data_IF_127143156417
#
_entry.id   IF_127143156417
#
_cell.length_a   1.000
_cell.length_b   1.000
_cell.length_c   1.000
_cell.angle_alpha   90.00
_cell.angle_beta   90.00
_cell.angle_gamma   90.00
#
_symmetry.space_group_name_H-M   'P 1'
#
loop_
_entity.id
_entity.type
_entity.pdbx_description
1 polymer ?
#
# COMPACT_ATOMS: atom_id res chain seq x y z
N UNK A 1 2.97 39.81 13.14
CA UNK A 1 3.85 39.04 14.31
C UNK A 1 3.03 37.56 13.79
N UNK A 2 3.77 36.48 13.45
CA UNK A 2 3.24 34.91 12.94
C UNK A 2 3.07 34.41 14.15
N UNK A 3 1.86 34.18 14.38
CA UNK A 3 1.43 32.88 14.97
C UNK A 3 2.57 31.35 14.78
N UNK A 4 3.45 31.65 15.44
CA UNK A 4 4.29 30.20 15.72
C UNK A 4 3.24 29.61 17.26
N UNK A 5 2.26 28.47 16.06
CA UNK A 5 1.78 27.59 16.61
C UNK A 5 3.35 26.46 17.43
N UNK A 6 2.99 26.22 18.85
CA UNK A 6 3.28 25.62 19.41
C UNK A 6 2.95 24.07 18.68
N UNK A 7 4.21 23.62 17.84
CA UNK A 7 4.39 22.53 17.18
C UNK A 7 3.93 21.12 18.10
N UNK A 8 2.94 20.50 18.64
CA UNK A 8 3.05 19.17 19.20
C UNK A 8 3.64 18.27 18.87
N UNK A 9 4.68 17.47 19.87
CA UNK A 9 5.32 16.60 19.33
C UNK A 9 4.80 16.12 18.44
N UNK A 10 3.45 15.34 18.30
CA UNK A 10 2.36 14.55 17.55
C UNK A 10 2.22 14.85 16.12
N UNK A 11 2.35 16.72 16.12
CA UNK A 11 2.03 17.09 14.02
C UNK A 11 3.37 17.11 13.50
N UNK A 12 4.57 17.30 14.72
CA UNK A 12 5.41 17.16 13.64
C UNK A 12 5.73 15.82 13.15
N UNK A 13 5.75 14.70 13.90
CA UNK A 13 5.79 13.10 13.90
C UNK A 13 4.81 12.79 12.53
N UNK A 14 3.78 13.41 12.60
CA UNK A 14 2.49 13.25 11.46
C UNK A 14 3.27 14.09 10.09
N UNK A 15 3.67 15.04 10.54
CA UNK A 15 4.39 16.19 8.83
C UNK A 15 5.72 15.33 8.21
N UNK A 16 6.45 14.63 9.48
CA UNK A 16 7.18 13.64 8.91
C UNK A 16 6.86 12.48 8.39
N UNK A 17 6.05 11.74 8.75
CA UNK A 17 5.39 10.05 7.80
C UNK A 17 5.14 11.01 6.91
N UNK A 18 4.00 12.45 6.54
CA UNK A 18 3.70 12.58 5.19
C UNK A 18 5.08 12.78 4.27
N UNK A 19 5.84 13.32 4.98
CA UNK A 19 7.09 13.67 3.97
C UNK A 19 7.50 12.21 3.37
N UNK A 20 7.81 11.33 4.28
CA UNK A 20 8.41 9.84 3.68
C UNK A 20 7.54 8.81 3.33
N UNK A 21 6.04 9.22 3.28
CA UNK A 21 5.03 8.77 2.07
C UNK A 21 5.15 8.92 0.69
N UNK A 22 5.62 10.41 0.24
CA UNK A 22 5.97 10.80 -0.89
C UNK A 22 7.57 10.93 -1.46
N UNK A 23 7.67 9.85 -1.01
CA UNK A 23 9.33 9.77 -0.66
C UNK A 23 10.57 10.95 -0.67
N UNK A 24 11.45 10.26 0.00
CA UNK A 24 12.84 11.32 0.68
C UNK A 24 13.50 11.79 -0.68
N UNK A 25 14.93 12.28 -0.51
CA UNK A 25 15.53 12.24 -1.65
C UNK A 25 17.41 11.95 -0.71
N UNK A 26 16.82 12.46 0.25
CA UNK A 26 18.26 12.13 1.17
C UNK A 26 18.50 11.38 2.46
N UNK A 27 19.73 10.76 2.10
CA UNK A 27 19.82 9.49 3.64
C UNK A 27 19.89 10.63 4.79
N UNK A 28 20.33 11.60 4.63
CA UNK A 28 20.58 12.83 6.37
C UNK A 28 19.14 13.19 6.19
N UNK A 29 18.20 13.38 5.32
CA UNK A 29 16.39 13.38 6.15
C UNK A 29 16.09 12.07 6.62
N UNK A 30 15.99 10.69 6.15
CA UNK A 30 15.68 10.01 7.18
C UNK A 30 16.39 9.52 8.21
N UNK A 31 17.75 9.67 8.50
CA UNK A 31 18.32 9.80 9.63
C UNK A 31 17.79 10.73 10.79
N UNK A 32 17.49 11.92 10.43
CA UNK A 32 17.03 12.98 11.08
C UNK A 32 16.07 12.67 11.39
N UNK A 33 14.70 12.10 10.60
CA UNK A 33 13.19 11.85 10.78
C UNK A 33 13.45 10.50 12.10
N UNK A 34 14.08 9.73 11.58
CA UNK A 34 14.45 8.63 12.58
C UNK A 34 14.92 8.70 14.06
N UNK A 35 15.76 9.88 14.45
CA UNK A 35 15.52 10.58 15.77
C UNK A 35 14.57 11.17 16.47
N UNK A 36 13.20 11.09 15.69
CA UNK A 36 12.22 11.86 16.69
C UNK A 36 11.22 10.62 16.53
N UNK A 37 11.35 9.49 15.33
CA UNK A 37 10.36 8.64 15.29
C UNK A 37 10.76 7.21 15.57
N UNK A 38 9.73 6.15 16.33
CA UNK A 38 9.52 5.07 17.04
C UNK A 38 10.05 3.79 15.38
N UNK A 39 10.46 2.75 16.26
CA UNK A 39 10.27 1.84 15.24
C UNK A 39 8.67 1.37 14.91
N UNK A 40 7.60 1.87 15.55
CA UNK A 40 6.00 1.40 15.46
C UNK A 40 5.68 2.50 14.02
N UNK A 41 6.34 3.72 14.64
CA UNK A 41 6.17 4.71 13.01
C UNK A 41 6.35 4.64 12.43
N UNK A 42 7.76 4.21 12.16
CA UNK A 42 8.51 3.61 10.22
C UNK A 42 7.12 1.98 10.21
N UNK A 43 7.30 1.55 10.60
CA UNK A 43 6.58 0.13 10.40
C UNK A 43 5.25 1.00 9.91
N UNK A 44 4.52 1.96 10.54
CA UNK A 44 3.35 2.30 9.42
C UNK A 44 3.89 3.00 8.03
N UNK A 45 4.94 3.66 7.62
CA UNK A 45 5.16 4.31 6.90
C UNK A 45 5.45 3.27 5.82
N UNK A 46 6.38 2.01 6.45
CA UNK A 46 6.75 0.89 5.66
C UNK A 46 5.29 0.26 4.62
N UNK A 47 3.95 0.17 5.73
CA UNK A 47 2.88 -0.06 5.16
C UNK A 47 1.79 0.93 4.68
N UNK A 48 1.94 1.32 4.85
CA UNK A 48 1.18 3.21 4.58
C UNK A 48 1.73 3.22 2.77
N UNK A 49 3.42 2.98 2.57
CA UNK A 49 3.58 3.29 1.39
C UNK A 49 3.44 2.16 0.64
N UNK A 50 3.25 0.85 1.19
CA UNK A 50 3.22 -0.52 0.60
C UNK A 50 1.52 -0.52 -0.12
N UNK A 51 0.40 -0.09 0.83
CA UNK A 51 -0.55 -0.06 0.70
C UNK A 51 -1.09 0.77 -0.54
N UNK A 52 -0.19 2.13 -0.90
CA UNK A 52 -0.27 3.38 -1.92
C UNK A 52 0.77 2.59 -3.18
N UNK A 53 1.32 0.77 -3.16
CA UNK A 53 1.42 0.63 -4.23
C UNK A 53 3.47 0.75 -4.42
N UNK A 54 3.69 1.50 -3.78
CA UNK A 54 5.22 2.01 -3.81
C UNK A 54 6.04 1.20 -2.35
N UNK A 55 7.20 1.46 -3.18
CA UNK A 55 8.51 0.46 -2.04
C UNK A 55 8.30 1.07 -0.71
N UNK A 56 8.30 0.02 0.03
CA UNK A 56 8.11 0.54 1.70
C UNK A 56 9.39 1.30 1.73
N UNK A 57 10.45 1.22 1.43
CA UNK A 57 11.92 1.92 1.77
C UNK A 57 11.40 3.35 1.43
N UNK A 58 11.98 4.39 2.22
CA UNK A 58 11.29 5.79 1.62
C UNK A 58 12.24 6.32 0.64
N UNK A 59 13.60 5.73 0.94
CA UNK A 59 14.66 6.14 -0.42
C UNK A 59 14.35 5.82 -1.44
N UNK A 60 13.44 4.94 -1.86
CA UNK A 60 12.93 3.98 -2.78
C UNK A 60 11.89 4.48 -3.75
N UNK A 61 12.05 5.53 -4.81
CA UNK A 61 10.90 5.53 -5.51
C UNK A 61 10.37 5.04 -6.15
N UNK A 62 10.68 3.33 -6.25
CA UNK A 62 10.19 1.64 -7.38
C UNK A 62 8.71 1.82 -7.15
N UNK A 63 7.95 1.36 -7.75
CA UNK A 63 6.75 1.16 -7.69
C UNK A 63 6.69 -0.32 -7.09
N UNK A 64 6.01 -0.83 -6.05
CA UNK A 64 5.95 -2.56 -5.74
C UNK A 64 5.33 -3.20 -7.19
N UNK A 65 6.21 -3.69 -7.67
CA UNK A 65 5.57 -5.11 -9.09
C UNK A 65 4.23 -5.58 -8.40
N UNK A 66 3.48 -5.71 -9.32
CA UNK A 66 2.43 -6.77 -9.00
C UNK A 66 2.93 -8.26 -9.55
N UNK A 67 4.07 -8.45 -9.97
CA UNK A 67 4.50 -9.81 -9.96
C UNK A 67 4.70 -10.35 -8.61
N UNK A 68 5.30 -9.83 -7.34
CA UNK A 68 5.47 -10.45 -6.40
C UNK A 68 4.09 -10.96 -5.53
N UNK A 69 2.69 -10.60 -6.06
CA UNK A 69 1.62 -11.14 -5.77
C UNK A 69 1.65 -12.86 -5.97
N UNK A 70 2.34 -12.81 -7.12
CA UNK A 70 1.78 -14.41 -7.75
C UNK A 70 2.59 -15.71 -6.57
N UNK A 71 3.52 -15.31 -5.90
CA UNK A 71 3.92 -16.49 -5.18
C UNK A 71 2.81 -16.94 -4.32
N UNK A 72 2.10 -18.27 -3.77
CA UNK A 72 1.32 -18.26 -3.40
C UNK A 72 2.13 -18.82 -1.77
N UNK A 73 1.60 -18.27 -0.68
CA UNK A 73 2.22 -18.78 0.63
C UNK A 73 2.46 -17.49 1.47
N UNK A 74 3.46 -18.47 2.42
CA UNK A 74 3.52 -17.13 3.37
C UNK A 74 5.42 -17.25 3.30
N UNK A 75 5.84 -18.55 2.76
CA UNK A 75 7.32 -18.37 3.09
C UNK A 75 7.69 -18.58 2.15
N UNK A 76 9.28 -18.33 1.59
CA UNK A 76 9.59 -18.59 0.49
C UNK A 76 11.25 -19.20 0.78
N UNK A 77 11.68 -20.74 0.29
CA UNK A 77 12.82 -21.37 0.81
C UNK A 77 13.69 -21.09 -0.46
N UNK A 78 15.00 -20.32 -0.54
CA UNK A 78 16.02 -20.66 -1.12
C UNK A 78 17.01 -21.37 -0.60
N UNK A 79 16.86 -22.83 -1.65
CA UNK A 79 18.07 -23.30 -1.23
C UNK A 79 19.66 -23.03 -1.43
N UNK A 80 19.86 -22.18 -2.16
CA UNK A 80 20.70 -21.34 -2.77
C UNK A 80 21.81 -20.76 -1.93
N UNK A 81 20.63 -19.73 -1.31
CA UNK A 81 21.56 -19.13 0.20
C UNK A 81 20.82 -19.46 1.07
N UNK A 82 20.32 -20.22 1.39
CA UNK A 82 19.87 -21.59 2.58
C UNK A 82 18.73 -20.75 3.65
N UNK A 83 18.08 -19.55 2.75
CA UNK A 83 17.18 -18.83 3.44
C UNK A 83 15.96 -19.21 3.77
N UNK A 84 14.95 -18.81 4.61
CA UNK A 84 13.62 -18.89 4.39
C UNK A 84 13.10 -17.36 4.26
N UNK A 85 12.45 -16.57 3.43
CA UNK A 85 12.15 -15.35 3.50
C UNK A 85 10.75 -15.40 3.74
N UNK A 86 10.13 -14.21 4.29
CA UNK A 86 8.85 -13.78 4.68
C UNK A 86 8.19 -13.14 3.62
N UNK A 87 7.25 -13.73 2.83
CA UNK A 87 6.72 -13.23 1.32
C UNK A 87 5.55 -12.22 1.92
N UNK A 88 5.12 -11.87 3.14
CA UNK A 88 4.44 -10.90 2.88
C UNK A 88 5.13 -9.71 3.55
N UNK A 89 6.61 -9.98 4.07
CA UNK A 89 7.11 -9.10 4.07
C UNK A 89 8.36 -8.73 2.75
N UNK A 90 8.39 -9.41 1.84
CA UNK A 90 9.26 -9.32 0.85
C UNK A 90 7.57 -8.67 0.00
N UNK A 91 6.67 -8.42 -0.64
CA UNK A 91 5.80 -7.93 -0.92
C UNK A 91 5.61 -6.36 -0.45
N UNK A 92 6.04 -5.98 0.70
CA UNK A 92 6.22 -4.71 0.99
C UNK A 92 7.48 -4.13 0.33
N UNK A 93 8.34 -4.64 -0.58
CA UNK A 93 9.59 -3.65 -1.15
C UNK A 93 9.48 -4.34 -2.74
N UNK A 94 10.19 -3.45 -3.39
CA UNK A 94 10.24 -3.97 -4.42
C UNK A 94 11.57 -4.80 -5.01
N UNK A 95 12.86 -4.99 -4.03
CA UNK A 95 13.32 -6.11 -3.72
C UNK A 95 14.55 -6.25 -2.53
N UNK A 96 14.83 -7.55 -2.58
CA UNK A 96 15.32 -7.95 -1.38
C UNK A 96 16.60 -6.87 -0.69
N UNK A 97 16.99 -6.23 -1.52
CA UNK A 97 18.00 -5.17 -1.18
C UNK A 97 17.31 -3.63 -0.38
N UNK A 98 16.55 -3.47 -0.85
CA UNK A 98 15.37 -2.87 0.03
C UNK A 98 14.66 -3.10 1.31
N UNK A 99 14.57 -3.99 0.75
CA UNK A 99 14.07 -4.91 2.48
C UNK A 99 15.51 -4.93 3.42
N UNK A 100 16.52 -5.34 3.15
CA UNK A 100 17.65 -5.42 3.77
C UNK A 100 17.90 -4.05 4.60
N UNK A 101 18.28 -3.26 3.52
CA UNK A 101 18.42 -1.71 3.92
C UNK A 101 17.53 -1.04 4.50
N UNK A 102 15.52 -1.20 4.79
CA UNK A 102 14.73 -0.85 5.37
C UNK A 102 14.62 -1.60 6.68
N UNK A 103 15.50 -2.74 6.80
CA UNK A 103 15.45 -3.15 7.96
C UNK A 103 16.88 -2.85 9.18
N UNK A 104 17.88 -2.73 8.43
CA UNK A 104 19.26 -2.36 9.39
C UNK A 104 18.79 -0.94 9.31
N UNK A 105 18.39 -0.07 8.99
CA UNK A 105 17.70 1.31 9.71
C UNK A 105 16.21 0.99 10.54
N UNK A 106 15.30 0.23 10.30
CA UNK A 106 14.40 -0.09 11.55
C UNK A 106 15.35 -0.56 12.78
N UNK A 107 16.13 -0.91 12.94
CA UNK A 107 17.35 -1.67 13.71
C UNK A 107 18.10 -0.37 14.10
N UNK A 108 18.09 0.96 13.38
CA UNK A 108 18.73 1.71 14.25
C UNK A 108 18.33 2.82 15.25
N UNK A 109 16.99 2.77 14.52
CA UNK A 109 15.34 3.18 15.79
C UNK A 109 14.87 2.74 17.12
N UNK A 110 14.42 3.42 17.98
CA UNK A 110 14.00 3.71 19.44
C UNK A 110 12.59 2.94 19.16
N UNK A 111 12.27 1.87 19.91
CA UNK A 111 11.17 1.20 20.50
C UNK A 111 9.92 2.41 20.35
N UNK A 112 10.18 2.80 21.14
CA UNK A 112 9.33 4.28 21.79
C UNK A 112 9.68 5.58 21.36
N UNK A 113 8.70 6.78 21.37
CA UNK A 113 9.07 7.74 21.02
C UNK A 113 10.12 8.16 21.85
N UNK A 114 11.06 9.27 21.79
CA UNK A 114 11.71 10.00 22.74
C UNK A 114 10.74 10.74 23.41
N UNK A 115 10.73 10.83 24.58
CA UNK A 115 9.86 11.61 26.08
C UNK A 115 10.78 12.93 26.00
N UNK A 116 12.12 12.98 25.42
CA UNK A 116 12.86 14.60 25.85
C UNK A 116 13.23 15.18 24.32
N UNK A 117 12.17 15.60 23.80
CA UNK A 117 12.42 16.54 22.46
C UNK A 117 13.39 17.83 23.22
N UNK A 118 14.15 18.22 22.39
CA UNK A 118 14.48 20.12 22.20
C UNK A 118 13.68 20.64 21.18
N UNK A 119 13.19 21.87 21.31
CA UNK A 119 12.29 22.21 20.13
C UNK A 119 13.11 23.13 19.19
N UNK A 120 14.46 22.84 19.43
CA UNK A 120 15.66 23.24 18.28
C UNK A 120 15.95 22.36 17.51
N UNK A 121 16.50 21.00 18.15
CA UNK A 121 16.27 20.12 17.15
C UNK A 121 14.97 19.35 16.52
N UNK A 122 13.77 19.44 17.29
CA UNK A 122 12.29 19.53 15.54
C UNK A 122 12.74 20.36 15.15
N UNK A 123 13.11 21.42 14.97
CA UNK A 123 12.88 23.23 14.08
C UNK A 123 13.73 22.71 13.17
N UNK A 124 15.32 21.90 13.38
CA UNK A 124 16.22 21.55 12.55
C UNK A 124 16.15 20.48 11.84
N UNK A 125 14.88 19.96 12.01
CA UNK A 125 14.72 18.61 11.34
C UNK A 125 13.59 18.78 10.26
N UNK A 126 12.89 19.87 10.78
CA UNK A 126 11.26 20.00 9.86
C UNK A 126 12.44 21.13 8.60
N UNK A 127 13.11 22.03 9.34
CA UNK A 127 14.29 22.70 7.78
C UNK A 127 14.68 22.09 6.97
N UNK A 128 15.23 20.58 7.35
CA UNK A 128 15.66 19.64 6.27
C UNK A 128 14.58 19.11 5.30
N UNK A 129 12.83 19.69 5.45
CA UNK A 129 11.80 18.52 4.53
C UNK A 129 11.35 20.09 4.49
N UNK A 130 11.85 21.23 4.82
CA UNK A 130 11.37 22.30 4.34
C UNK A 130 11.30 22.76 2.80
N UNK A 131 12.25 22.75 2.39
CA UNK A 131 12.43 23.73 0.88
C UNK A 131 11.54 22.56 -0.91
N UNK A 132 10.23 22.74 -0.83
CA UNK A 132 10.30 22.18 -1.81
C UNK A 132 9.49 24.03 -2.57
N UNK A 133 9.93 24.43 -2.64
CA UNK A 133 9.49 25.59 -3.31
C UNK A 133 9.04 25.34 -5.06
N UNK A 134 7.90 25.79 -5.32
CA UNK A 134 7.49 25.25 -7.23
C UNK A 134 7.65 23.93 -7.57
N UNK A 135 6.17 23.64 -7.68
CA UNK A 135 5.72 22.33 -8.65
C UNK A 135 4.43 21.67 -8.34
N UNK A 136 3.38 22.31 -8.77
CA UNK A 136 2.33 21.74 -9.16
C UNK A 136 1.41 21.34 -7.84
N UNK A 137 0.05 22.69 -8.16
CA UNK A 137 -1.17 22.51 -8.12
C UNK A 137 -1.58 21.44 -8.85
N UNK A 138 -1.42 20.04 -8.78
CA UNK A 138 -2.73 18.90 -9.25
C UNK A 138 -3.86 19.78 -9.13
N UNK A 139 -4.43 20.53 -10.22
CA UNK A 139 -5.64 20.60 -9.96
C UNK A 139 -6.68 19.24 -9.45
N UNK A 140 -7.20 19.56 -8.65
CA UNK A 140 -8.65 18.88 -7.61
C UNK A 140 -9.21 18.57 -9.53
N UNK A 141 -9.24 17.52 -10.41
CA UNK A 141 -10.36 16.87 -11.13
C UNK A 141 -11.53 16.89 -10.06
N UNK A 142 -12.51 17.62 -10.17
CA UNK A 142 -13.97 17.98 -9.86
C UNK A 142 -14.49 16.88 -10.96
N UNK A 143 -14.26 15.57 -10.92
CA UNK A 143 -14.80 14.72 -11.58
C UNK A 143 -16.05 13.93 -10.58
N UNK A 144 -16.98 14.62 -9.88
CA UNK A 144 -18.21 14.34 -9.74
C UNK A 144 -18.94 14.50 -10.87
N UNK A 145 -19.11 13.48 -11.32
CA UNK A 145 -20.42 13.18 -12.67
C UNK A 145 -21.15 12.68 -11.53
N UNK A 146 -22.29 13.66 -11.97
CA UNK A 146 -23.56 14.10 -11.23
C UNK A 146 -24.18 12.93 -11.67
N UNK A 147 -24.29 11.60 -10.58
CA UNK A 147 -25.27 10.52 -10.78
C UNK A 147 -26.23 11.11 -10.46
N UNK A 148 -27.76 11.62 -11.34
CA UNK A 148 -28.92 11.82 -11.00
C UNK A 148 -29.23 10.05 -10.84
N UNK A 149 -30.11 9.68 -9.75
CA UNK A 149 -31.15 8.50 -9.71
C UNK A 149 -32.37 9.35 -10.32
N UNK A 150 -32.41 8.18 -11.40
CA UNK A 150 -33.55 8.37 -12.09
C UNK A 150 -34.11 7.14 -11.62
N UNK A 151 -35.56 7.16 -10.73
CA UNK A 151 -36.49 6.43 -10.31
C UNK A 151 -36.85 5.45 -11.42
N UNK A 152 -36.58 3.95 -11.56
CA UNK A 152 -37.24 2.90 -12.48
C UNK A 152 -38.78 2.91 -11.81
N UNK A 153 -39.40 3.51 -12.81
CA UNK A 153 -40.63 3.18 -12.65
C UNK A 153 -41.20 1.62 -13.19
N UNK A 154 -41.31 0.73 -12.16
CA UNK A 154 -42.41 0.06 -12.11
C UNK A 154 -42.16 -0.94 -13.40
N UNK A 155 -41.55 -1.97 -13.81
CA UNK A 155 -41.80 -3.30 -14.91
C UNK A 155 -42.60 -4.37 -14.03
N UNK A 156 -43.49 -4.62 -14.58
CA UNK A 156 -44.52 -5.43 -14.16
C UNK A 156 -43.72 -6.84 -13.86
N UNK A 157 -44.48 -7.33 -12.78
CA UNK A 157 -44.49 -8.78 -12.16
C UNK A 157 -43.65 -9.92 -12.83
N UNK A 158 -42.72 -10.21 -13.16
CA UNK A 158 -42.48 -11.42 -12.58
C UNK A 158 -42.57 -12.38 -12.15
N UNK A 159 -43.20 -13.81 -11.45
CA UNK A 159 -43.81 -14.17 -10.12
C UNK A 159 -42.73 -14.72 -9.11
N UNK A 160 -42.44 -14.19 -8.09
CA UNK A 160 -41.64 -14.22 -6.96
C UNK A 160 -41.84 -16.25 -6.74
N UNK A 161 -41.06 -16.80 -7.17
CA UNK A 161 -41.56 -18.10 -6.34
C UNK A 161 -40.38 -18.11 -4.56
N UNK A 162 -42.01 -18.33 -4.17
CA UNK A 162 -41.09 -18.02 -2.75
C UNK A 162 -40.65 -19.50 -2.93
N UNK A 163 -39.31 -19.91 -1.99
CA UNK A 163 -38.65 -20.66 -2.14
C UNK A 163 -39.17 -21.47 -0.47
N UNK A 164 -39.07 -22.65 -0.42
CA UNK A 164 -39.52 -23.41 0.58
C UNK A 164 -38.19 -23.02 2.09
N UNK A 165 -38.05 -22.49 3.40
CA UNK A 165 -37.45 -22.26 4.13
C UNK A 165 -36.51 -23.53 4.79
N UNK A 166 -36.35 -24.77 3.76
CA UNK A 166 -35.06 -25.58 4.34
C UNK A 166 -34.59 -25.73 3.02
N UNK A 167 -33.93 -25.04 2.41
CA UNK A 167 -33.30 -25.76 1.11
C UNK A 167 -31.59 -25.60 1.90
N UNK A 168 -31.44 -26.88 2.25
CA UNK A 168 -29.78 -27.24 2.60
C UNK A 168 -29.82 -28.27 1.50
N UNK A 169 -29.02 -28.14 0.56
CA UNK A 169 -28.19 -28.80 0.03
C UNK A 169 -27.41 -28.22 -1.44
N UNK A 170 -26.06 -28.86 -0.97
CA UNK A 170 -25.04 -27.99 -1.83
C UNK A 170 -24.99 -27.46 -3.12
N UNK A 171 -24.38 -26.38 -3.49
CA UNK A 171 -24.47 -25.85 -5.10
C UNK A 171 -22.90 -26.14 -5.13
N UNK A 172 -22.77 -27.40 -6.21
CA UNK A 172 -21.89 -27.76 -6.58
C UNK A 172 -21.49 -27.28 -8.58
N UNK A 173 -20.90 -25.88 -8.77
CA UNK A 173 -20.76 -25.58 -10.33
C UNK A 173 -20.87 -27.24 -11.46
N UNK A 174 -21.64 -27.14 -12.02
CA UNK A 174 -21.50 -27.63 -13.26
C UNK A 174 -21.00 -27.24 -14.30
N UNK A 175 -19.44 -27.75 -14.71
CA UNK A 175 -18.70 -26.78 -15.95
C UNK A 175 -19.82 -27.37 -16.89
N UNK A 176 -19.87 -26.48 -17.65
CA UNK A 176 -20.62 -26.70 -19.22
C UNK A 176 -19.48 -27.07 -19.84
N UNK A 177 -19.22 -27.98 -20.14
CA UNK A 177 -18.65 -28.55 -21.71
C UNK A 177 -19.72 -28.70 -23.26
N UNK A 178 -19.41 -27.28 -23.41
CA UNK A 178 -20.05 -27.00 -24.95
C UNK A 178 -19.26 -27.74 -25.89
N UNK A 179 -19.52 -29.09 -26.47
CA UNK A 179 -19.27 -30.09 -26.92
C UNK A 179 -19.35 -29.95 -28.57
N UNK A 180 -19.35 -28.63 -29.36
CA UNK A 180 -19.41 -28.39 -30.45
C UNK A 180 -19.21 -29.50 -31.50
N UNK A 181 -20.13 -30.47 -31.53
CA UNK A 181 -19.60 -31.68 -32.88
C UNK A 181 -20.38 -31.60 -33.56
N UNK A 182 -19.34 -30.81 -35.06
CA UNK A 182 -19.76 -31.14 -36.55
C UNK A 182 -18.87 -31.12 -37.14
N UNK A 183 -17.09 -31.94 -37.89
CA UNK A 183 -17.25 -31.75 -39.04
C UNK A 183 -16.59 -33.25 -39.34
N UNK A 184 -17.72 -34.42 -40.08
CA UNK A 184 -16.76 -35.81 -41.01
C UNK A 184 -17.72 -35.91 -41.92
N UNK A 185 -16.64 -35.45 -43.20
CA UNK A 185 -16.68 -35.96 -44.37
C UNK A 185 -14.98 -36.21 -45.05
N UNK A 186 -14.82 -37.09 -45.47
CA UNK A 186 -14.34 -37.36 -46.62
C UNK A 186 -13.18 -37.23 -47.05
N UNK A 187 -11.61 -37.84 -47.23
CA UNK A 187 -11.84 -38.81 -48.20
C UNK A 187 -11.31 -38.54 -49.48
N UNK A 188 -9.94 -38.73 -50.25
CA UNK A 188 -10.05 -39.00 -51.52
C UNK A 188 -8.19 -38.89 -51.47
N UNK A 189 -7.73 -40.56 -50.74
CA UNK A 189 -6.81 -41.14 -52.40
C UNK A 189 -4.97 -40.16 -52.17
#
# INVERSE_FOLDING_TARGET
MANKALVSVADTIYELQKHLLETIQTETQLHAAGSLMSKNDFKHVITERSIAKSCGYPLCPNPLSSNHVKSKGKYHISLREHRVYDLEEMRMYCSTKCLVESKAFLGTLEEERSTVLDERKIAEILGLFGEKGSGGLGKRGDGGEELRIKENVEVEHGSVVVGDANAIEGYVPKSSREVDGKNRKQVRR
#
